data_IF_276844179883
#
_entry.id   IF_276844179883
#
_cell.length_a   1.000
_cell.length_b   1.000
_cell.length_c   1.000
_cell.angle_alpha   90.00
_cell.angle_beta   90.00
_cell.angle_gamma   90.00
#
_symmetry.space_group_name_H-M   'P 1'
#
loop_
_entity.id
_entity.type
_entity.pdbx_description
1 polymer ?
#
# COMPACT_ATOMS: atom_id res chain seq x y z
N UNK A 1 -18.44 -65.96 37.43
CA UNK A 1 -19.88 -65.94 37.54
C UNK A 1 -20.36 -65.91 36.08
N UNK A 2 -20.77 -66.89 35.46
CA UNK A 2 -22.24 -67.19 35.08
C UNK A 2 -22.25 -66.24 33.82
N UNK A 3 -22.52 -66.54 32.54
CA UNK A 3 -23.14 -67.69 31.75
C UNK A 3 -24.89 -67.09 31.12
N UNK A 4 -25.25 -65.96 30.13
CA UNK A 4 -26.28 -66.58 29.86
C UNK A 4 -26.11 -66.33 28.09
N UNK A 5 -26.73 -67.60 27.21
CA UNK A 5 -26.71 -67.64 26.00
C UNK A 5 -28.16 -67.53 25.64
N UNK A 6 -28.84 -66.56 25.06
CA UNK A 6 -29.77 -66.63 24.02
C UNK A 6 -30.24 -66.60 22.65
N UNK A 7 -30.52 -67.94 23.10
CA UNK A 7 -30.88 -68.68 21.64
C UNK A 7 -31.69 -67.98 20.80
N UNK A 8 -31.85 -67.38 19.75
CA UNK A 8 -32.39 -66.90 18.99
C UNK A 8 -33.10 -67.51 17.50
N UNK A 9 -34.19 -68.11 18.24
CA UNK A 9 -35.19 -69.11 17.23
C UNK A 9 -35.84 -68.49 15.91
N UNK A 10 -35.25 -68.83 14.74
CA UNK A 10 -35.68 -68.54 13.58
C UNK A 10 -36.84 -68.90 13.24
N UNK A 11 -38.14 -68.71 13.00
CA UNK A 11 -39.42 -68.59 12.92
C UNK A 11 -39.29 -69.35 11.32
N UNK A 12 -39.94 -70.53 11.72
CA UNK A 12 -40.16 -71.59 9.93
C UNK A 12 -41.07 -70.62 9.22
N UNK A 13 -40.45 -70.39 8.22
CA UNK A 13 -41.14 -69.33 6.65
C UNK A 13 -42.05 -70.75 6.27
N UNK A 14 -43.50 -70.54 6.49
CA UNK A 14 -44.50 -71.00 5.94
C UNK A 14 -44.26 -71.38 4.54
N UNK A 15 -43.80 -72.92 5.01
CA UNK A 15 -43.78 -73.75 3.29
C UNK A 15 -44.78 -74.51 2.31
N UNK A 16 -45.82 -73.71 2.74
CA UNK A 16 -47.05 -73.77 1.96
C UNK A 16 -46.83 -72.62 0.86
N UNK A 17 -46.56 -71.10 1.07
CA UNK A 17 -46.19 -70.34 0.77
C UNK A 17 -45.38 -70.21 -0.41
N UNK A 18 -44.31 -70.97 -0.22
CA UNK A 18 -42.95 -71.31 -1.15
C UNK A 18 -43.76 -72.41 -2.19
N UNK A 19 -44.58 -73.19 -1.78
CA UNK A 19 -44.69 -74.37 -2.86
C UNK A 19 -45.86 -74.01 -3.72
N UNK A 20 -46.60 -72.77 -3.23
CA UNK A 20 -47.59 -71.96 -4.24
C UNK A 20 -47.25 -70.84 -5.23
N UNK A 21 -46.09 -70.51 -4.74
CA UNK A 21 -45.24 -69.89 -5.73
C UNK A 21 -44.46 -70.28 -6.59
N UNK A 22 -43.73 -71.70 -6.37
CA UNK A 22 -43.34 -72.41 -7.27
C UNK A 22 -44.00 -73.07 -8.51
N UNK A 23 -45.35 -73.70 -7.72
CA UNK A 23 -46.23 -74.14 -8.76
C UNK A 23 -46.86 -73.19 -9.68
N UNK A 24 -47.02 -71.84 -8.99
CA UNK A 24 -47.22 -70.73 -9.88
C UNK A 24 -46.32 -70.24 -11.03
N UNK A 25 -44.52 -70.30 -10.64
CA UNK A 25 -43.81 -70.09 -11.67
C UNK A 25 -43.34 -71.34 -12.78
N UNK A 26 -43.64 -72.62 -12.07
CA UNK A 26 -43.83 -73.64 -13.74
C UNK A 26 -44.64 -73.78 -14.06
N UNK A 27 -45.87 -73.28 -13.97
CA UNK A 27 -47.21 -72.77 -15.01
C UNK A 27 -47.29 -71.76 -15.59
N UNK A 28 -46.34 -70.99 -15.37
CA UNK A 28 -45.85 -69.72 -16.15
C UNK A 28 -44.87 -70.15 -17.04
N UNK A 29 -44.05 -71.05 -16.32
CA UNK A 29 -42.41 -71.82 -17.38
C UNK A 29 -43.15 -72.31 -18.69
N UNK A 30 -44.35 -73.40 -18.14
CA UNK A 30 -44.81 -74.29 -19.17
C UNK A 30 -45.89 -73.50 -20.09
N UNK A 31 -46.43 -72.77 -19.95
CA UNK A 31 -47.04 -71.35 -20.58
C UNK A 31 -46.37 -70.70 -21.87
N UNK A 32 -45.29 -70.14 -21.08
CA UNK A 32 -44.24 -69.56 -22.53
C UNK A 32 -43.49 -70.45 -23.27
N UNK A 33 -43.38 -72.05 -22.63
CA UNK A 33 -42.57 -72.78 -23.34
C UNK A 33 -43.82 -73.47 -24.52
N UNK A 34 -45.01 -73.71 -24.22
CA UNK A 34 -45.85 -74.33 -25.08
C UNK A 34 -46.38 -73.00 -26.29
N UNK A 35 -45.34 -71.38 -26.16
CA UNK A 35 -45.85 -70.71 -27.78
C UNK A 35 -44.54 -70.14 -27.72
N UNK A 36 -43.24 -70.86 -27.48
CA UNK A 36 -41.37 -70.51 -27.70
C UNK A 36 -41.52 -71.60 -29.02
N UNK A 37 -41.31 -70.35 -30.27
CA UNK A 37 -41.04 -71.36 -31.49
C UNK A 37 -39.73 -70.51 -31.54
N UNK A 38 -38.59 -71.27 -31.36
CA UNK A 38 -37.40 -70.77 -32.24
C UNK A 38 -36.97 -69.61 -33.14
N UNK A 39 -36.33 -68.46 -33.70
CA UNK A 39 -36.41 -67.33 -34.12
C UNK A 39 -37.57 -67.05 -34.74
N UNK A 40 -38.62 -67.17 -33.25
CA UNK A 40 -40.06 -65.86 -33.87
C UNK A 40 -39.69 -64.42 -33.31
N UNK A 41 -38.56 -64.45 -32.61
CA UNK A 41 -37.93 -63.26 -31.78
C UNK A 41 -37.48 -62.67 -32.25
N UNK A 42 -36.77 -61.79 -33.48
CA UNK A 42 -35.93 -61.04 -33.53
C UNK A 42 -35.97 -60.25 -32.71
N UNK A 43 -34.47 -60.67 -31.27
CA UNK A 43 -34.55 -59.52 -30.10
C UNK A 43 -33.72 -58.43 -30.70
N UNK A 44 -33.08 -58.18 -31.85
CA UNK A 44 -31.92 -57.66 -32.52
C UNK A 44 -32.87 -56.34 -33.02
N UNK A 45 -34.27 -56.43 -33.90
CA UNK A 45 -35.59 -56.01 -33.79
C UNK A 45 -36.55 -55.34 -32.86
N UNK A 46 -36.52 -56.25 -31.77
CA UNK A 46 -36.98 -55.90 -30.72
C UNK A 46 -36.86 -54.64 -29.82
N UNK A 47 -35.25 -54.88 -29.57
CA UNK A 47 -34.35 -53.63 -29.60
C UNK A 47 -34.22 -52.44 -29.71
N UNK A 48 -33.84 -52.62 -31.26
CA UNK A 48 -34.48 -51.38 -31.89
C UNK A 48 -35.74 -50.47 -31.61
N UNK A 49 -36.91 -51.05 -31.99
CA UNK A 49 -38.00 -50.51 -31.40
C UNK A 49 -38.60 -50.58 -30.43
N UNK A 50 -37.83 -50.41 -29.27
CA UNK A 50 -38.11 -50.01 -27.69
C UNK A 50 -37.48 -48.62 -27.77
N UNK A 51 -36.43 -48.19 -29.13
CA UNK A 51 -35.84 -47.14 -28.79
C UNK A 51 -34.97 -46.80 -27.27
N UNK A 52 -34.77 -48.10 -27.33
CA UNK A 52 -33.70 -47.94 -26.05
C UNK A 52 -32.27 -47.99 -26.60
N UNK A 53 -32.01 -47.89 -27.95
CA UNK A 53 -30.90 -47.37 -28.27
C UNK A 53 -29.81 -46.26 -28.08
N UNK A 54 -28.84 -45.94 -28.04
CA UNK A 54 -27.94 -44.83 -27.24
C UNK A 54 -28.72 -43.50 -27.25
N UNK A 55 -29.19 -43.19 -25.96
CA UNK A 55 -29.29 -42.48 -25.39
C UNK A 55 -27.24 -41.41 -25.89
N UNK A 56 -28.04 -40.39 -27.13
CA UNK A 56 -26.50 -40.14 -27.02
C UNK A 56 -26.12 -39.16 -25.89
N UNK A 57 -24.83 -39.55 -25.18
CA UNK A 57 -24.96 -39.31 -24.41
C UNK A 57 -24.02 -37.60 -24.45
N UNK A 58 -25.00 -36.30 -24.53
CA UNK A 58 -24.82 -35.03 -25.21
C UNK A 58 -24.05 -34.54 -23.59
N UNK A 59 -23.47 -35.27 -22.37
CA UNK A 59 -22.67 -35.32 -21.36
C UNK A 59 -21.01 -34.85 -21.58
N UNK A 60 -20.73 -35.31 -22.36
CA UNK A 60 -19.62 -34.77 -23.04
C UNK A 60 -19.11 -33.34 -23.57
N UNK A 61 -20.15 -33.36 -24.06
CA UNK A 61 -20.46 -32.08 -24.92
C UNK A 61 -20.91 -30.84 -23.57
N UNK A 62 -21.42 -31.11 -22.52
CA UNK A 62 -21.43 -30.26 -21.27
C UNK A 62 -20.08 -30.23 -21.06
N UNK A 63 -19.88 -31.36 -20.84
CA UNK A 63 -18.59 -31.30 -19.88
C UNK A 63 -17.79 -29.99 -20.69
N UNK A 64 -17.52 -30.30 -21.28
CA UNK A 64 -16.67 -29.31 -22.79
C UNK A 64 -16.76 -27.99 -22.54
N UNK A 65 -18.12 -28.01 -22.87
CA UNK A 65 -18.79 -26.14 -22.45
C UNK A 65 -18.83 -25.80 -21.35
N UNK A 66 -18.81 -26.53 -19.97
CA UNK A 66 -18.63 -26.13 -18.27
C UNK A 66 -16.92 -25.90 -18.46
N UNK A 67 -15.95 -26.90 -18.87
CA UNK A 67 -14.03 -26.41 -18.97
C UNK A 67 -14.04 -25.52 -19.52
N UNK A 68 -14.54 -25.12 -21.04
CA UNK A 68 -14.20 -23.56 -21.30
C UNK A 68 -14.93 -22.74 -20.80
N UNK A 69 -16.19 -22.86 -20.46
CA UNK A 69 -16.60 -21.88 -19.73
C UNK A 69 -16.06 -21.18 -17.88
N UNK A 70 -15.55 -22.44 -17.19
CA UNK A 70 -14.36 -22.06 -16.24
C UNK A 70 -13.03 -21.77 -17.13
N UNK A 71 -12.38 -21.84 -17.58
CA UNK A 71 -11.32 -21.43 -17.93
C UNK A 71 -11.40 -19.84 -18.44
N UNK A 72 -12.36 -19.65 -18.97
CA UNK A 72 -12.63 -18.78 -19.59
C UNK A 72 -12.94 -17.58 -18.30
N UNK A 73 -14.17 -17.93 -17.51
CA UNK A 73 -14.11 -16.87 -16.10
C UNK A 73 -12.80 -16.99 -15.14
N UNK A 74 -11.85 -17.82 -15.40
CA UNK A 74 -10.42 -17.55 -14.49
C UNK A 74 -9.31 -16.86 -15.26
N UNK A 75 -9.72 -16.58 -16.49
CA UNK A 75 -8.74 -15.85 -17.66
C UNK A 75 -8.99 -14.51 -17.19
N UNK A 76 -10.57 -14.03 -17.63
CA UNK A 76 -11.10 -12.85 -17.11
C UNK A 76 -11.07 -12.44 -16.00
N UNK A 77 -10.85 -13.46 -14.80
CA UNK A 77 -10.81 -13.06 -13.62
C UNK A 77 -9.63 -12.56 -13.21
N UNK A 78 -8.64 -13.47 -13.83
CA UNK A 78 -7.15 -12.96 -13.37
C UNK A 78 -6.60 -12.15 -14.28
N UNK A 79 -7.20 -11.60 -15.66
CA UNK A 79 -6.95 -10.55 -16.57
C UNK A 79 -7.69 -9.42 -15.48
N UNK A 80 -8.98 -9.52 -15.02
CA UNK A 80 -9.14 -8.43 -14.06
C UNK A 80 -8.70 -8.04 -13.37
N UNK A 81 -7.98 -9.27 -12.37
CA UNK A 81 -6.90 -8.92 -11.07
C UNK A 81 -6.03 -7.99 -11.71
N UNK A 82 -4.97 -8.42 -12.90
CA UNK A 82 -4.14 -7.97 -12.91
C UNK A 82 -4.20 -6.56 -13.59
N UNK A 83 -5.01 -6.27 -14.36
CA UNK A 83 -5.47 -4.70 -14.81
C UNK A 83 -5.69 -3.98 -13.53
N UNK A 84 -6.63 -4.20 -12.52
CA UNK A 84 -6.96 -3.62 -11.29
C UNK A 84 -5.70 -3.48 -10.24
N UNK A 85 -5.04 -4.67 -10.75
CA UNK A 85 -3.35 -4.37 -9.19
C UNK A 85 -2.39 -3.68 -10.08
N UNK A 86 -2.50 -2.83 -11.33
CA UNK A 86 -1.28 -2.30 -11.98
C UNK A 86 -1.26 -1.27 -11.05
N UNK A 87 0.02 -1.00 -11.03
CA UNK A 87 0.74 0.49 -10.20
C UNK A 87 1.37 0.96 -11.51
N UNK A 88 1.03 2.55 -11.28
CA UNK A 88 2.16 3.43 -12.52
C UNK A 88 2.53 4.09 -11.65
N UNK A 89 3.72 3.86 -11.53
CA UNK A 89 4.51 4.61 -10.67
C UNK A 89 5.43 6.10 -11.34
N UNK A 90 4.98 6.88 -10.54
CA UNK A 90 5.51 8.39 -11.25
C UNK A 90 6.60 8.72 -10.10
N UNK A 91 7.79 9.18 -10.53
CA UNK A 91 9.63 9.43 -10.34
C UNK A 91 9.15 10.44 -10.14
N UNK A 92 9.52 11.60 -9.45
CA UNK A 92 9.98 13.21 -9.68
C UNK A 92 10.84 12.89 -8.51
N UNK A 93 12.06 13.30 -9.30
CA UNK A 93 13.64 13.51 -8.67
C UNK A 93 14.14 15.27 -8.72
N UNK A 94 14.72 15.63 -7.92
CA UNK A 94 15.29 16.66 -8.66
C UNK A 94 17.09 16.51 -8.49
N UNK A 95 17.57 17.53 -8.98
CA UNK A 95 18.81 17.21 -9.39
C UNK A 95 19.80 17.82 -7.69
N UNK A 96 20.98 17.31 -7.93
CA UNK A 96 21.82 17.35 -6.80
C UNK A 96 22.05 18.81 -6.65
N UNK A 97 21.69 20.04 -7.43
CA UNK A 97 22.25 21.45 -7.33
C UNK A 97 20.86 22.25 -7.34
N UNK A 98 19.79 21.96 -7.38
CA UNK A 98 18.29 22.31 -7.72
C UNK A 98 17.16 22.04 -6.88
N UNK A 99 16.35 23.09 -5.64
CA UNK A 99 14.93 22.59 -5.35
C UNK A 99 14.07 22.58 -6.68
N UNK A 100 13.38 21.94 -6.73
CA UNK A 100 12.31 21.02 -7.62
C UNK A 100 10.94 21.17 -7.08
N UNK A 101 9.85 22.36 -7.54
CA UNK A 101 8.62 22.26 -6.91
C UNK A 101 7.84 21.96 -8.03
N UNK A 102 6.67 21.03 -7.44
CA UNK A 102 5.63 19.94 -8.11
C UNK A 102 3.97 20.45 -7.61
N UNK A 103 3.66 20.29 -8.47
CA UNK A 103 1.95 20.35 -7.81
C UNK A 103 1.32 19.36 -8.50
N UNK A 104 0.90 18.12 -7.30
CA UNK A 104 0.18 17.46 -7.61
C UNK A 104 -1.06 17.35 -8.16
N UNK A 105 -2.08 16.11 -8.66
CA UNK A 105 -3.26 16.14 -9.41
C UNK A 105 -4.46 16.69 -7.90
N UNK A 106 -4.23 16.57 -6.94
CA UNK A 106 -5.20 16.91 -5.79
C UNK A 106 -4.84 18.02 -5.04
N UNK A 107 -4.07 19.26 -6.51
CA UNK A 107 -3.38 20.77 -6.08
C UNK A 107 -2.61 21.12 -4.61
N UNK A 108 -2.47 19.83 -3.74
CA UNK A 108 -1.01 19.99 -3.30
C UNK A 108 0.47 20.12 -4.19
N UNK A 109 0.74 21.31 -3.17
CA UNK A 109 2.20 21.45 -3.76
C UNK A 109 3.52 21.24 -2.54
N UNK A 110 4.53 20.76 -3.58
CA UNK A 110 5.51 19.93 -3.06
C UNK A 110 6.52 21.26 -3.47
N UNK A 111 7.49 20.95 -2.66
CA UNK A 111 9.00 21.48 -2.92
C UNK A 111 10.11 20.89 -2.13
N UNK A 112 10.69 19.91 -3.80
CA UNK A 112 11.66 18.54 -2.98
C UNK A 112 13.00 19.66 -3.21
N UNK A 113 13.59 19.27 -1.49
CA UNK A 113 15.18 19.99 -1.66
C UNK A 113 16.02 19.33 -2.33
N UNK A 114 17.59 19.41 -3.09
CA UNK A 114 18.51 19.00 -3.92
C UNK A 114 18.39 17.45 -3.60
N UNK A 115 18.98 16.49 -4.01
CA UNK A 115 18.76 15.24 -3.69
C UNK A 115 17.84 14.01 -3.19
N UNK A 116 16.53 15.01 -3.71
CA UNK A 116 15.21 14.45 -2.97
C UNK A 116 14.61 13.35 -4.13
N UNK A 117 13.97 12.50 -3.78
CA UNK A 117 12.85 12.01 -4.99
C UNK A 117 11.63 11.80 -3.86
N UNK A 118 10.75 12.31 -5.09
CA UNK A 118 8.85 11.60 -4.76
C UNK A 118 8.11 10.82 -5.48
N UNK A 119 7.48 9.98 -5.21
CA UNK A 119 7.14 8.60 -6.12
C UNK A 119 5.32 8.80 -5.81
N UNK A 120 4.84 8.18 -6.63
CA UNK A 120 3.38 8.10 -6.28
C UNK A 120 2.85 7.12 -7.47
N UNK A 121 1.89 6.52 -6.93
CA UNK A 121 0.83 5.52 -7.94
C UNK A 121 -0.09 6.84 -8.88
N UNK A 122 0.00 6.94 -10.21
CA UNK A 122 -0.58 7.73 -10.99
C UNK A 122 -2.09 7.35 -11.10
N UNK A 123 -2.34 5.82 -10.89
CA UNK A 123 -3.90 5.36 -11.68
C UNK A 123 -4.70 5.01 -9.78
N UNK A 124 -4.03 5.52 -9.15
CA UNK A 124 -4.33 5.44 -7.54
C UNK A 124 -4.49 6.63 -6.65
N UNK A 125 -3.45 8.01 -7.19
CA UNK A 125 -3.35 9.18 -6.53
C UNK A 125 -4.67 9.45 -6.68
N UNK A 126 -5.14 10.33 -5.96
CA UNK A 126 -6.30 10.93 -5.82
C UNK A 126 -7.94 10.87 -6.26
N UNK A 127 -7.72 9.15 -6.32
CA UNK A 127 -9.24 7.86 -6.75
C UNK A 127 -9.00 7.71 -5.52
N UNK A 128 -8.46 6.87 -5.14
CA UNK A 128 -8.10 5.54 -4.00
C UNK A 128 -7.77 6.32 -2.96
N UNK A 129 -6.50 6.66 -3.04
CA UNK A 129 -5.72 7.79 -2.00
C UNK A 129 -5.34 8.99 -2.66
N UNK A 130 -4.02 9.63 -1.77
CA UNK A 130 -3.32 10.60 -1.92
C UNK A 130 -1.91 9.94 -1.07
N UNK A 131 -1.34 8.65 -1.31
CA UNK A 131 -0.26 8.05 -0.66
C UNK A 131 0.61 8.79 -1.71
N UNK A 132 2.36 9.27 -1.45
CA UNK A 132 3.54 9.57 -1.44
C UNK A 132 4.29 8.96 -0.85
N UNK A 133 5.63 8.80 -1.62
CA UNK A 133 6.97 8.16 -1.12
C UNK A 133 8.00 9.32 -1.12
N UNK A 134 8.44 9.63 -0.13
CA UNK A 134 9.80 10.40 0.24
C UNK A 134 11.13 9.67 0.60
N UNK A 135 12.14 10.19 -0.55
CA UNK A 135 13.16 9.84 -0.33
C UNK A 135 14.52 11.40 0.25
N UNK A 136 14.68 11.66 0.51
CA UNK A 136 15.34 13.26 1.09
C UNK A 136 14.78 14.34 1.83
N UNK A 137 14.67 15.50 1.04
CA UNK A 137 14.02 16.14 2.20
C UNK A 137 13.13 17.19 1.13
N UNK A 138 11.70 17.22 2.24
CA UNK A 138 10.47 18.01 1.15
C UNK A 138 9.77 19.23 2.24
N UNK A 139 9.19 19.90 1.46
CA UNK A 139 8.31 20.80 2.01
C UNK A 139 6.90 20.60 1.47
N UNK A 140 6.06 20.06 1.97
CA UNK A 140 4.43 19.86 1.74
C UNK A 140 3.61 20.65 1.55
N UNK A 141 2.75 21.48 0.79
CA UNK A 141 1.58 22.63 1.30
C UNK A 141 0.27 21.62 0.40
N UNK A 142 -0.18 20.85 1.30
CA UNK A 142 -1.32 20.03 1.57
C UNK A 142 -2.85 20.66 1.25
N UNK A 143 -3.27 20.42 0.08
CA UNK A 143 -5.13 21.04 -0.24
C UNK A 143 -5.60 20.12 1.19
N UNK A 144 -6.59 20.86 1.97
CA UNK A 144 -7.29 20.22 2.96
C UNK A 144 -8.48 18.94 2.10
N UNK A 145 -8.48 18.22 2.11
CA UNK A 145 -9.45 16.92 2.33
C UNK A 145 -9.79 16.26 3.34
N UNK A 146 -10.89 16.29 4.15
CA UNK A 146 -11.20 15.66 5.62
C UNK A 146 -11.60 14.13 5.25
N UNK A 147 -11.86 13.66 3.93
CA UNK A 147 -12.50 11.99 3.42
C UNK A 147 -11.60 11.16 2.89
N UNK A 148 -9.93 12.35 2.64
CA UNK A 148 -9.32 11.35 1.87
C UNK A 148 -7.85 11.90 2.38
N UNK A 149 -7.32 11.54 3.24
CA UNK A 149 -6.19 11.50 4.46
C UNK A 149 -5.13 11.76 3.35
N UNK A 150 -3.78 12.59 3.56
CA UNK A 150 -2.33 12.76 2.17
C UNK A 150 -1.28 11.96 3.35
N UNK A 151 -0.61 10.89 3.02
CA UNK A 151 0.30 9.97 3.62
C UNK A 151 1.46 9.96 3.12
N UNK A 152 2.72 10.89 3.96
CA UNK A 152 3.98 10.86 2.87
C UNK A 152 4.53 8.80 3.95
N UNK A 153 5.24 8.42 3.19
CA UNK A 153 5.22 7.26 3.57
C UNK A 153 7.19 7.67 3.28
N UNK A 154 7.69 7.27 4.33
CA UNK A 154 9.41 7.17 4.08
C UNK A 154 9.70 5.38 4.86
N UNK A 155 11.51 5.27 4.43
CA UNK A 155 11.53 3.98 5.31
C UNK A 155 11.28 3.51 6.84
N UNK A 156 11.38 4.62 7.50
CA UNK A 156 11.23 4.49 8.86
C UNK A 156 9.67 4.92 9.68
N UNK A 157 9.02 5.65 9.06
CA UNK A 157 7.91 6.47 9.19
C UNK A 157 6.99 6.95 8.58
N UNK A 158 5.90 7.33 8.97
CA UNK A 158 4.52 7.36 7.61
C UNK A 158 4.30 8.71 8.81
N UNK A 159 3.73 9.97 7.56
CA UNK A 159 3.05 10.45 8.09
C UNK A 159 1.83 11.10 7.69
N UNK A 160 0.53 11.33 8.26
CA UNK A 160 -0.28 11.47 8.06
C UNK A 160 -1.01 12.79 7.96
N UNK A 161 -1.84 13.92 6.99
CA UNK A 161 -2.32 14.81 7.04
C UNK A 161 -3.70 15.19 6.68
N UNK A 162 -4.18 15.72 7.04
CA UNK A 162 -5.78 16.26 6.43
C UNK A 162 -5.46 17.66 5.23
N UNK A 163 -4.90 18.76 5.94
CA UNK A 163 -4.66 19.40 4.84
C UNK A 163 -3.58 20.50 6.17
N UNK A 164 -1.97 20.50 5.73
CA UNK A 164 -1.77 21.16 6.16
C UNK A 164 -0.03 21.19 5.64
N UNK A 165 0.75 22.61 5.78
CA UNK A 165 2.12 23.15 5.86
C UNK A 165 3.41 22.15 6.72
N UNK A 166 3.62 21.54 6.00
CA UNK A 166 5.07 20.54 6.78
C UNK A 166 6.35 20.28 5.94
N UNK A 167 7.10 20.03 6.84
CA UNK A 167 8.38 19.70 5.71
C UNK A 167 8.85 18.36 6.64
N UNK A 168 9.39 17.06 6.01
CA UNK A 168 9.68 15.93 6.03
C UNK A 168 11.18 15.91 5.63
N UNK A 169 12.35 15.54 6.64
CA UNK A 169 13.40 14.67 6.10
C UNK A 169 13.90 13.18 6.34
N UNK A 170 13.53 12.77 5.05
CA UNK A 170 13.83 11.29 5.65
C UNK A 170 14.79 10.25 4.77
N UNK A 171 15.84 9.81 5.25
CA UNK A 171 16.91 9.48 5.14
C UNK A 171 17.45 7.87 5.78
N UNK A 172 18.21 7.33 5.23
CA UNK A 172 18.71 5.98 6.05
C UNK A 172 18.36 6.22 6.84
N UNK A 173 18.86 6.90 7.97
CA UNK A 173 19.02 6.86 9.50
C UNK A 173 18.18 6.91 9.84
N UNK A 174 17.42 8.56 9.87
CA UNK A 174 15.95 8.93 10.31
C UNK A 174 15.47 9.32 9.89
N UNK A 175 13.93 9.89 9.85
CA UNK A 175 12.72 10.48 9.53
C UNK A 175 12.27 11.40 10.48
N UNK A 176 12.36 12.67 10.10
CA UNK A 176 11.84 13.69 10.74
C UNK A 176 10.67 14.75 10.07
N UNK A 177 9.73 15.31 11.15
CA UNK A 177 8.73 15.79 10.60
C UNK A 177 8.55 17.23 11.19
N UNK A 178 8.65 18.06 10.65
CA UNK A 178 8.50 19.93 11.18
C UNK A 178 7.30 20.41 10.65
N UNK A 179 6.83 21.28 11.74
CA UNK A 179 4.98 21.45 11.17
C UNK A 179 4.98 22.98 11.65
N UNK A 180 4.79 23.85 9.77
CA UNK A 180 4.45 25.36 10.01
C UNK A 180 2.99 25.61 10.01
N UNK A 181 2.12 24.79 10.03
CA UNK A 181 0.41 25.10 10.01
C UNK A 181 -0.24 23.54 10.05
N UNK A 182 -0.98 23.84 10.80
CA UNK A 182 -2.16 22.55 10.98
C UNK A 182 -1.77 21.32 11.75
N UNK A 183 -1.88 20.24 11.78
CA UNK A 183 -2.09 19.02 12.72
C UNK A 183 -1.04 18.08 11.77
N UNK A 184 0.08 16.97 12.30
CA UNK A 184 0.44 16.03 11.67
C UNK A 184 0.12 15.00 12.36
N UNK A 185 0.39 13.48 11.47
CA UNK A 185 -0.03 12.28 12.50
C UNK A 185 1.35 11.90 12.24
N UNK A 186 2.19 11.63 13.13
CA UNK A 186 3.49 11.18 12.98
C UNK A 186 3.61 9.74 13.24
N UNK A 187 4.02 8.46 12.88
CA UNK A 187 3.80 7.26 13.32
C UNK A 187 4.89 5.85 12.74
N UNK A 188 4.81 5.01 13.27
CA UNK A 188 6.02 4.08 12.75
C UNK A 188 4.87 2.68 12.44
N UNK A 189 6.50 1.46 12.80
CA UNK A 189 5.40 0.64 11.98
C UNK A 189 5.44 -0.11 13.36
N UNK A 190 5.99 0.30 14.18
CA UNK A 190 5.81 -0.34 15.67
C UNK A 190 4.20 0.07 16.38
N UNK A 191 3.92 0.95 15.52
CA UNK A 191 2.43 1.94 16.33
C UNK A 191 2.89 2.57 17.08
N UNK A 192 4.04 3.26 17.28
CA UNK A 192 4.34 4.61 18.04
C UNK A 192 3.97 5.97 17.34
N UNK A 193 3.04 6.69 18.04
CA UNK A 193 2.38 8.07 16.99
C UNK A 193 2.22 9.18 18.54
N UNK A 194 2.46 9.95 17.80
CA UNK A 194 2.63 11.68 17.75
C UNK A 194 1.61 12.42 16.59
N UNK A 195 0.77 13.60 17.64
CA UNK A 195 0.13 14.32 16.90
C UNK A 195 0.97 15.42 17.39
N UNK A 196 1.58 15.63 15.91
CA UNK A 196 2.10 17.11 15.79
C UNK A 196 1.66 18.32 15.74
N UNK A 197 1.49 19.84 16.13
CA UNK A 197 0.61 20.85 15.89
C UNK A 197 1.95 22.32 15.20
N UNK A 198 1.63 22.76 14.93
CA UNK A 198 2.24 24.38 14.55
C UNK A 198 3.76 24.07 15.85
N UNK A 199 4.84 24.53 15.19
CA UNK A 199 6.23 24.95 15.81
C UNK A 199 6.74 23.81 16.27
N UNK A 200 6.18 22.12 16.26
CA UNK A 200 6.32 21.01 16.71
C UNK A 200 7.18 20.13 15.73
N UNK A 201 8.26 19.52 16.17
CA UNK A 201 9.36 18.89 15.32
C UNK A 201 9.26 17.46 15.84
N UNK A 202 9.35 16.03 15.54
CA UNK A 202 9.75 14.98 15.86
C UNK A 202 10.05 14.45 14.86
N UNK A 203 11.35 13.59 15.46
CA UNK A 203 12.13 12.31 14.68
C UNK A 203 11.95 11.09 15.04
N UNK A 204 12.00 9.87 14.18
CA UNK A 204 12.80 8.69 14.50
C UNK A 204 13.51 8.35 13.76
N UNK A 205 14.41 7.45 14.70
CA UNK A 205 15.99 6.63 14.01
C UNK A 205 15.55 5.74 13.97
N UNK A 206 16.63 4.90 13.25
CA UNK A 206 16.69 3.09 12.81
C UNK A 206 16.17 2.25 13.96
N UNK A 207 16.19 2.41 15.37
CA UNK A 207 16.46 1.95 16.68
C UNK A 207 14.99 1.85 16.50
N UNK A 208 14.07 2.68 16.25
CA UNK A 208 12.51 3.25 16.34
C UNK A 208 12.56 3.72 17.77
N UNK A 209 13.47 4.51 18.25
CA UNK A 209 13.35 5.27 19.29
C UNK A 209 12.57 6.80 19.03
N UNK A 210 12.04 7.62 18.98
CA UNK A 210 10.73 8.62 18.54
C UNK A 210 11.24 9.65 19.37
N UNK A 211 11.75 10.61 19.58
CA UNK A 211 11.73 12.09 20.23
C UNK A 211 10.69 13.19 19.41
N UNK A 212 10.27 13.88 20.69
CA UNK A 212 9.19 14.97 19.85
C UNK A 212 9.74 16.36 20.72
N UNK A 213 9.97 17.51 20.12
CA UNK A 213 10.35 18.78 20.71
C UNK A 213 9.10 19.44 20.18
N UNK A 214 8.89 20.13 21.23
CA UNK A 214 7.45 21.31 21.60
C UNK A 214 7.67 22.77 20.65
N UNK A 215 9.01 22.92 19.89
CA UNK A 215 9.74 24.39 18.97
C UNK A 215 10.73 23.68 18.39
N UNK A 216 10.83 24.24 16.83
CA UNK A 216 11.55 23.75 16.38
C UNK A 216 12.11 25.06 16.03
N UNK A 217 13.64 24.71 15.15
CA UNK A 217 14.33 25.83 15.00
C UNK A 217 13.48 26.63 14.09
N UNK A 218 13.85 28.21 14.16
CA UNK A 218 12.93 28.92 13.57
C UNK A 218 13.51 29.07 12.01
N UNK A 219 14.77 28.38 11.64
CA UNK A 219 15.20 28.31 10.60
C UNK A 219 14.90 26.99 9.63
N UNK A 220 14.06 26.05 10.39
CA UNK A 220 14.08 24.99 9.33
C UNK A 220 13.58 25.08 8.22
N UNK A 221 12.91 25.90 7.54
CA UNK A 221 12.54 26.66 6.42
C UNK A 221 12.97 27.44 5.29
N UNK A 222 14.30 27.59 6.05
CA UNK A 222 15.04 28.72 5.46
C UNK A 222 15.55 28.61 3.96
N UNK A 223 16.00 26.90 3.82
CA UNK A 223 16.44 26.60 2.52
C UNK A 223 15.41 26.51 0.98
N UNK A 224 14.11 26.96 1.70
CA UNK A 224 13.22 26.92 0.71
C UNK A 224 12.56 29.02 0.64
N UNK A 225 12.61 29.14 1.78
CA UNK A 225 11.74 30.80 1.88
C UNK A 225 13.01 31.73 1.96
N UNK A 226 14.15 31.17 2.12
CA UNK A 226 15.06 32.25 2.36
C UNK A 226 15.03 33.27 3.22
N UNK A 227 14.22 32.94 4.51
CA UNK A 227 13.66 33.99 5.72
C UNK A 227 14.68 33.23 6.82
N UNK A 228 15.68 33.78 7.54
CA UNK A 228 16.50 33.53 8.60
C UNK A 228 16.52 34.37 9.53
N UNK A 229 15.93 33.84 10.96
CA UNK A 229 15.31 34.38 11.96
C UNK A 229 16.70 33.85 13.22
N UNK A 230 17.28 35.10 13.86
CA UNK A 230 18.38 34.63 14.47
C UNK A 230 18.52 35.81 16.05
N UNK A 231 18.08 34.96 17.01
CA UNK A 231 18.54 36.01 18.41
C UNK A 231 19.41 35.40 19.43
N UNK A 232 20.16 36.16 19.85
CA UNK A 232 21.86 35.41 20.25
C UNK A 232 22.21 34.31 19.58
N UNK A 233 21.95 33.90 18.47
CA UNK A 233 22.66 32.66 17.46
C UNK A 233 23.86 32.95 17.71
N UNK A 234 24.77 31.97 17.98
CA UNK A 234 26.04 31.80 18.09
C UNK A 234 26.48 31.87 16.65
N UNK A 235 27.86 32.90 16.18
CA UNK A 235 28.25 33.46 14.55
C UNK A 235 28.44 31.83 14.02
N UNK A 236 28.76 31.05 14.53
CA UNK A 236 29.86 29.46 13.61
C UNK A 236 28.44 29.65 13.14
N UNK A 237 26.87 29.26 14.22
CA UNK A 237 25.64 28.38 13.53
C UNK A 237 25.03 29.55 12.27
N UNK A 238 25.10 30.24 12.69
CA UNK A 238 24.55 31.35 11.56
C UNK A 238 25.30 30.88 10.13
N UNK A 239 26.86 31.67 10.32
CA UNK A 239 27.51 30.67 8.96
C UNK A 239 26.92 29.50 8.18
N UNK A 240 27.13 28.55 9.34
CA UNK A 240 27.08 27.30 8.88
C UNK A 240 25.46 27.13 8.23
N UNK A 241 24.65 27.73 8.91
CA UNK A 241 22.83 28.03 8.37
C UNK A 241 23.39 28.34 6.85
N UNK A 242 23.95 29.61 6.70
CA UNK A 242 23.94 30.01 5.48
C UNK A 242 24.82 29.73 4.33
N UNK A 243 25.65 28.93 5.29
CA UNK A 243 26.78 28.35 3.64
C UNK A 243 25.91 27.08 2.97
N UNK A 244 24.99 26.38 3.82
CA UNK A 244 23.79 25.37 3.71
C UNK A 244 22.98 26.10 2.94
N UNK A 245 22.48 26.45 3.18
CA UNK A 245 21.25 27.39 2.27
C UNK A 245 21.54 28.05 0.73
N UNK A 246 22.85 28.84 0.90
CA UNK A 246 23.37 29.54 -0.29
C UNK A 246 24.16 28.78 -0.98
N UNK A 247 24.81 27.62 -0.47
CA UNK A 247 25.53 26.79 -1.11
C UNK A 247 27.18 27.36 -1.65
N UNK A 248 27.68 28.47 -0.35
CA UNK A 248 28.65 29.05 -0.59
C UNK A 248 29.85 28.44 0.89
N UNK A 249 30.71 28.84 1.02
CA UNK A 249 31.62 28.83 1.67
C UNK A 249 32.33 30.05 1.97
N UNK A 250 32.04 30.20 3.59
CA UNK A 250 32.41 31.49 4.37
C UNK A 250 33.33 31.40 4.98
N UNK A 251 34.42 32.29 4.36
CA UNK A 251 35.90 32.39 5.34
C UNK A 251 36.18 33.69 6.64
N UNK A 252 37.01 33.56 6.99
CA UNK A 252 37.15 34.36 7.91
C UNK A 252 36.47 34.41 9.44
N UNK A 253 36.19 33.42 9.71
CA UNK A 253 35.50 33.00 11.03
C UNK A 253 36.33 33.25 12.12
N UNK A 254 35.73 34.21 13.16
CA UNK A 254 36.69 34.77 14.15
C UNK A 254 36.74 33.92 15.31
N UNK A 255 37.92 33.33 15.70
CA UNK A 255 37.68 32.66 17.29
C UNK A 255 37.33 33.00 18.32
N UNK A 256 36.95 34.02 18.20
CA UNK A 256 36.40 35.02 19.59
C UNK A 256 34.69 34.46 19.50
N UNK A 257 33.94 33.90 19.96
CA UNK A 257 32.59 33.74 20.54
C UNK A 257 31.53 35.37 19.67
N UNK A 258 30.60 35.54 18.72
CA UNK A 258 30.18 36.44 18.76
C UNK A 258 28.62 35.65 18.55
N UNK A 259 27.50 36.78 19.13
CA UNK A 259 25.88 36.11 18.37
C UNK A 259 25.44 37.61 18.12
N UNK A 260 24.64 36.85 17.04
CA UNK A 260 23.90 38.13 16.15
C UNK A 260 22.31 37.71 16.81
N UNK A 261 21.61 38.55 16.67
CA UNK A 261 20.13 39.17 16.63
C UNK A 261 19.91 40.15 15.66
N UNK A 262 19.26 39.30 14.56
CA UNK A 262 18.76 39.65 13.64
C UNK A 262 17.84 38.77 12.37
N UNK A 263 17.03 39.49 11.84
CA UNK A 263 16.25 38.50 10.95
C UNK A 263 17.10 39.10 9.14
N UNK A 264 16.97 38.32 8.73
CA UNK A 264 17.16 37.61 6.71
C UNK A 264 16.05 38.01 6.11
N UNK A 265 15.46 38.30 5.35
CA UNK A 265 14.29 38.08 4.51
C UNK A 265 14.68 38.44 3.26
N UNK A 266 15.02 37.20 2.40
CA UNK A 266 15.63 37.12 0.68
C UNK A 266 16.20 37.84 0.46
N UNK A 267 16.91 37.96 1.24
CA UNK A 267 18.28 38.99 1.40
C UNK A 267 19.64 38.26 0.77
N UNK A 268 20.26 38.91 -0.52
CA UNK A 268 21.35 37.96 -0.90
C UNK A 268 22.42 38.00 0.05
N UNK A 269 22.99 36.81 -0.18
CA UNK A 269 24.30 36.65 0.81
C UNK A 269 25.54 37.27 0.85
N UNK A 270 25.90 38.07 -0.12
CA UNK A 270 26.84 39.27 -0.02
C UNK A 270 26.07 40.58 0.36
N UNK A 271 25.46 40.93 0.85
CA UNK A 271 24.60 41.95 1.64
C UNK A 271 24.27 41.13 2.98
N UNK A 272 23.74 40.19 3.05
CA UNK A 272 24.26 39.38 4.65
C UNK A 272 25.84 39.05 5.06
N UNK A 273 26.44 38.78 4.48
CA UNK A 273 28.22 39.02 5.03
C UNK A 273 28.13 40.45 5.31
N UNK A 274 28.29 41.36 4.19
CA UNK A 274 27.95 42.27 4.74
C UNK A 274 27.49 43.01 5.77
N UNK A 275 26.43 43.15 6.26
CA UNK A 275 25.83 43.36 7.33
C UNK A 275 26.08 42.86 8.64
N UNK A 276 26.52 41.53 8.48
CA UNK A 276 27.51 41.00 9.56
C UNK A 276 28.55 41.02 10.04
N UNK A 277 29.48 41.81 9.04
CA UNK A 277 30.82 41.86 9.06
C UNK A 277 30.86 43.77 9.66
N UNK A 278 29.82 44.20 9.14
CA UNK A 278 29.53 45.77 9.82
C UNK A 278 29.24 46.01 11.26
N UNK A 279 28.07 44.86 11.64
CA UNK A 279 27.37 44.84 12.72
C UNK A 279 28.73 43.97 14.07
N UNK A 280 29.41 43.07 13.94
CA UNK A 280 30.02 42.48 14.57
C UNK A 280 31.60 42.64 14.58
N UNK A 281 32.05 43.64 13.85
CA UNK A 281 33.76 44.13 13.49
C UNK A 281 34.13 42.89 12.80
N UNK A 282 33.96 42.15 11.87
CA UNK A 282 34.51 40.68 11.81
C UNK A 282 34.82 40.81 9.65
N UNK A 283 35.50 39.98 9.65
CA UNK A 283 35.89 40.18 8.12
C UNK A 283 35.72 38.50 7.65
N UNK A 284 34.31 38.44 7.49
CA UNK A 284 33.68 37.77 6.85
C UNK A 284 33.98 37.21 5.65
N UNK A 285 34.22 36.81 4.71
CA UNK A 285 34.39 36.50 2.94
C UNK A 285 33.67 35.23 2.59
N UNK A 286 33.53 35.72 1.33
CA UNK A 286 33.09 34.10 0.46
C UNK A 286 33.98 33.65 -0.40
N UNK A 287 34.08 32.52 -0.06
CA UNK A 287 35.15 31.79 -1.24
C UNK A 287 34.46 30.90 -2.17
N UNK A 288 34.98 30.74 -3.11
CA UNK A 288 34.19 29.95 -4.21
C UNK A 288 35.23 28.50 -4.17
#
# INVERSE_FOLDING_TARGET
RQANRGILSFPCLNNKKKKDRMEKEEKDIRFVARFYRENRLDTTQAWQKLGIGKQKNNSILLYRLITIAAVTFLIAGFSWWWIYDRQDWIVIASSAHAVKEVTLPDNSHITLAENSALQYDRLAYGKKNRNVTLNGKAYFSVTHQEQCPFRVQTELANIQVLGTQFQVTANANQTSATVESGKVRFYNKEQKEAILTKGMYAFINQKGQMQIEKQSDPNTFAWKTHVFVYNEAPLKKVVKELEEVYKVHIGGIPQKEYYLTTTFDNTPIEDIIEIINQTLDTKLDITQ
#
